data_IF_159413551148
#
_entry.id   IF_159413551148
#
_cell.length_a   1.000
_cell.length_b   1.000
_cell.length_c   1.000
_cell.angle_alpha   90.00
_cell.angle_beta   90.00
_cell.angle_gamma   90.00
#
_symmetry.space_group_name_H-M   'P 1'
#
loop_
_entity.id
_entity.type
_entity.pdbx_description
1 polymer ?
#
# COMPACT_ATOMS: atom_id res chain seq x y z
N UNK A 1 17.65 3.23 -17.99
CA UNK A 1 16.98 2.28 -17.91
C UNK A 1 16.13 2.66 -16.62
N UNK A 2 14.67 2.10 -17.06
CA UNK A 2 12.76 2.29 -16.43
C UNK A 2 13.45 1.08 -15.35
N UNK A 3 12.57 2.54 -14.24
CA UNK A 3 13.00 1.36 -13.16
C UNK A 3 11.01 2.32 -11.95
N UNK A 4 10.32 1.15 -11.97
CA UNK A 4 9.46 1.29 -10.80
C UNK A 4 9.15 1.06 -9.43
N UNK A 5 8.78 2.07 -8.93
CA UNK A 5 8.87 1.75 -7.06
C UNK A 5 7.63 1.55 -6.53
N UNK A 6 7.43 1.05 -5.62
CA UNK A 6 6.11 0.91 -4.78
C UNK A 6 6.29 1.30 -3.38
N UNK A 7 5.88 2.08 -2.82
CA UNK A 7 5.71 2.45 -0.91
C UNK A 7 4.40 2.20 -0.58
N UNK A 8 4.92 1.42 0.45
CA UNK A 8 3.72 0.54 1.77
C UNK A 8 3.93 1.24 2.81
N UNK A 9 3.00 1.99 4.07
CA UNK A 9 3.37 2.18 4.93
C UNK A 9 2.08 2.18 5.37
N UNK A 10 2.88 1.03 6.75
CA UNK A 10 1.36 0.74 7.60
C UNK A 10 1.94 1.53 8.79
N UNK A 11 -0.02 1.99 9.48
CA UNK A 11 0.21 2.89 10.97
C UNK A 11 -0.83 2.38 11.48
N UNK A 12 -0.62 2.34 12.99
CA UNK A 12 -1.30 2.08 13.80
C UNK A 12 -2.61 2.83 14.23
N UNK A 13 -3.64 2.62 15.00
CA UNK A 13 -4.70 3.24 15.15
C UNK A 13 -4.40 4.92 15.77
N UNK A 14 -3.14 4.81 16.11
CA UNK A 14 -2.91 6.60 17.04
C UNK A 14 -2.19 7.05 15.84
N UNK A 15 -1.84 6.66 14.55
CA UNK A 15 -1.60 7.41 13.21
C UNK A 15 0.43 7.12 13.22
N UNK A 16 0.52 6.57 14.28
CA UNK A 16 2.05 6.45 14.05
C UNK A 16 2.20 5.48 13.51
N UNK A 17 3.60 5.58 12.18
CA UNK A 17 3.90 4.48 11.41
C UNK A 17 4.73 2.88 12.41
N UNK A 18 4.21 2.13 11.87
CA UNK A 18 4.80 0.87 12.88
C UNK A 18 5.49 -0.02 11.83
N UNK A 19 5.66 0.09 10.26
CA UNK A 19 5.97 -0.65 9.33
C UNK A 19 6.27 0.58 8.08
N UNK A 20 7.12 0.47 7.23
CA UNK A 20 7.56 0.98 5.92
C UNK A 20 8.06 -0.39 4.91
N UNK A 21 7.32 -0.27 3.47
CA UNK A 21 8.46 -1.32 2.67
C UNK A 21 8.81 -0.13 1.39
N UNK A 22 10.00 -0.37 0.59
CA UNK A 22 9.97 0.40 -0.67
C UNK A 22 10.48 -0.61 -1.72
N UNK A 23 9.60 -1.29 -2.86
CA UNK A 23 9.95 -2.31 -3.34
C UNK A 23 10.42 -1.68 -4.65
N UNK A 24 11.64 -2.20 -4.94
CA UNK A 24 11.86 -1.21 -6.04
C UNK A 24 11.90 -2.71 -7.60
N UNK A 25 11.18 -2.18 -8.43
CA UNK A 25 11.65 -3.40 -9.79
C UNK A 25 11.91 -2.68 -11.30
N UNK A 26 12.70 -3.38 -11.53
CA UNK A 26 13.17 -3.17 -12.99
C UNK A 26 12.49 -3.41 -13.78
N UNK A 27 10.91 -3.07 -14.72
CA UNK A 27 10.64 -2.89 -15.11
C UNK A 27 9.03 -1.92 -15.23
N UNK A 28 8.57 -1.38 -16.86
CA UNK A 28 7.92 -0.15 -17.28
C UNK A 28 6.70 -1.37 -16.49
N UNK A 29 6.03 -0.50 -15.60
CA UNK A 29 4.43 -1.02 -15.02
C UNK A 29 3.60 0.09 -15.35
N UNK A 30 1.91 -0.54 -16.06
CA UNK A 30 1.23 0.53 -15.44
C UNK A 30 0.62 0.87 -14.48
N UNK A 31 0.16 1.70 -14.60
CA UNK A 31 0.02 2.80 -12.77
C UNK A 31 -1.16 1.71 -12.36
N UNK A 32 -1.82 0.99 -13.21
CA UNK A 32 -2.80 -0.16 -12.18
C UNK A 32 -2.18 -1.07 -11.51
N UNK A 33 -1.42 -2.04 -12.61
CA UNK A 33 -0.68 -3.10 -12.11
C UNK A 33 0.53 -2.90 -11.17
N UNK A 34 1.30 -1.29 -10.94
CA UNK A 34 1.86 -1.03 -9.58
C UNK A 34 1.40 -1.18 -8.84
N UNK A 35 0.17 0.01 -8.78
CA UNK A 35 -0.74 -0.27 -7.49
C UNK A 35 -1.31 -1.74 -6.80
N UNK A 36 -2.04 -2.16 -7.78
CA UNK A 36 -2.12 -3.54 -7.14
C UNK A 36 -1.08 -4.51 -6.99
N UNK A 37 0.09 -4.79 -7.50
CA UNK A 37 1.35 -5.18 -6.73
C UNK A 37 1.45 -4.28 -5.58
N UNK A 38 1.61 -2.93 -5.23
CA UNK A 38 1.71 -2.45 -3.61
C UNK A 38 0.69 -2.85 -2.96
N UNK A 39 -0.35 -3.50 -3.09
CA UNK A 39 -1.24 -3.76 -2.41
C UNK A 39 -1.21 -5.24 -2.11
N UNK A 40 -0.79 -5.98 -2.92
CA UNK A 40 -0.27 -7.45 -2.70
C UNK A 40 0.32 -7.39 -1.86
N UNK A 41 1.46 -6.54 -1.96
CA UNK A 41 2.85 -6.85 -1.19
C UNK A 41 2.90 -5.81 0.57
N UNK A 42 1.41 -5.05 0.21
CA UNK A 42 1.39 -4.41 1.35
C UNK A 42 0.56 -6.05 2.24
N UNK A 43 -0.38 -6.88 1.55
CA UNK A 43 -1.43 -8.03 3.04
C UNK A 43 0.31 -8.83 2.91
N UNK A 44 1.02 -9.11 1.71
CA UNK A 44 2.06 -9.88 2.38
C UNK A 44 2.68 -9.69 3.27
N UNK A 45 2.89 -8.37 3.41
CA UNK A 45 3.66 -7.89 4.80
C UNK A 45 2.81 -7.79 5.65
N UNK A 46 1.96 -7.71 5.84
CA UNK A 46 0.48 -7.62 7.06
C UNK A 46 0.40 -9.06 7.53
N UNK A 47 0.57 -9.92 6.90
CA UNK A 47 0.46 -11.75 6.91
C UNK A 47 2.11 -11.85 7.39
N UNK A 48 3.28 -11.35 7.39
CA UNK A 48 4.65 -11.81 7.61
C UNK A 48 4.67 -11.30 8.98
N UNK A 49 3.90 -9.94 9.22
CA UNK A 49 4.00 -9.32 10.52
C UNK A 49 2.82 -10.11 11.27
N UNK A 50 1.69 -10.77 11.23
CA UNK A 50 0.65 -11.51 11.72
C UNK A 50 -0.60 -10.35 12.32
N UNK A 51 -0.62 -9.21 11.57
CA UNK A 51 -1.51 -8.46 11.76
C UNK A 51 -2.83 -9.50 11.25
N UNK A 52 -4.13 -9.50 11.44
CA UNK A 52 -5.46 -9.92 11.56
C UNK A 52 -6.75 -8.73 11.03
N UNK A 53 -6.44 -7.57 11.58
CA UNK A 53 -7.56 -6.98 10.83
C UNK A 53 -6.73 -5.60 10.71
N UNK A 54 -6.75 -5.08 9.60
CA UNK A 54 -6.30 -4.72 8.23
C UNK A 54 -7.07 -3.29 7.49
N UNK A 55 -6.91 -2.39 7.07
CA UNK A 55 -7.30 -1.19 6.25
C UNK A 55 -6.36 -1.00 5.02
N UNK A 56 -6.73 -1.57 3.92
CA UNK A 56 -5.63 -1.17 2.93
C UNK A 56 -6.05 0.20 1.94
N UNK A 57 -5.09 1.22 1.85
CA UNK A 57 -5.61 2.02 1.65
C UNK A 57 -5.32 2.91 0.16
N UNK A 58 -5.28 2.91 -0.85
CA UNK A 58 -5.20 3.10 -1.74
C UNK A 58 -5.38 4.69 -2.80
N UNK A 59 -4.39 5.25 -3.59
CA UNK A 59 -5.39 6.45 -4.35
C UNK A 59 -5.70 5.76 -5.62
N UNK A 60 -6.15 4.78 -5.82
CA UNK A 60 -6.29 4.29 -7.37
C UNK A 60 -7.37 3.73 -7.28
N UNK A 61 -8.30 4.86 -7.44
CA UNK A 61 -9.82 4.31 -7.14
C UNK A 61 -10.28 3.29 -8.49
N UNK A 62 -9.55 2.82 -9.83
CA UNK A 62 -10.31 1.62 -10.46
C UNK A 62 -9.88 0.19 -10.06
N UNK A 63 -8.46 -0.03 -9.50
CA UNK A 63 -7.89 -0.77 -8.71
C UNK A 63 -8.97 -1.17 -7.35
N UNK A 64 -9.16 -0.15 -6.38
CA UNK A 64 -9.89 -0.39 -5.46
C UNK A 64 -11.22 -1.15 -5.77
N UNK A 65 -12.39 -0.52 -7.08
CA UNK A 65 -13.32 -0.49 -7.30
C UNK A 65 -13.10 -2.21 -7.77
N UNK A 66 -12.02 -2.56 -8.67
CA UNK A 66 -11.84 -4.05 -9.15
C UNK A 66 -12.10 -4.90 -7.89
N UNK A 67 -11.15 -4.73 -6.89
CA UNK A 67 -10.72 -5.43 -5.72
C UNK A 67 -12.65 -5.74 -4.60
N UNK A 68 -12.97 -4.54 -4.97
CA UNK A 68 -14.14 -4.53 -4.10
C UNK A 68 -15.59 -5.10 -4.96
N UNK A 69 -15.33 -5.21 -6.51
CA UNK A 69 -17.03 -5.81 -7.12
C UNK A 69 -16.49 -7.08 -7.88
N UNK A 70 -15.00 -7.79 -7.36
CA UNK A 70 -14.84 -8.94 -8.36
C UNK A 70 -15.16 -8.74 -10.10
N UNK A 71 -14.95 -7.56 -10.14
CA UNK A 71 -14.79 -7.12 -11.53
C UNK A 71 -14.02 -7.86 -12.46
N UNK A 72 -14.40 -9.27 -12.90
CA UNK A 72 -13.73 -10.53 -13.85
C UNK A 72 -13.28 -9.78 -15.33
N UNK A 73 -13.80 -8.39 -15.99
CA UNK A 73 -13.13 -7.90 -17.30
C UNK A 73 -11.84 -7.43 -17.16
N UNK A 74 -11.23 -7.39 -16.00
CA UNK A 74 -9.71 -6.81 -16.32
C UNK A 74 -8.78 -8.09 -16.20
N UNK A 75 -8.77 -8.74 -17.62
CA UNK A 75 -7.75 -9.71 -17.67
C UNK A 75 -6.02 -9.97 -17.47
N UNK A 76 -5.64 -8.62 -17.51
CA UNK A 76 -4.33 -8.14 -17.61
C UNK A 76 -3.79 -8.27 -15.39
N UNK A 77 -4.92 -7.96 -14.97
CA UNK A 77 -4.75 -7.98 -13.34
C UNK A 77 -5.39 -9.01 -13.08
N UNK A 78 -6.03 -9.80 -13.55
CA UNK A 78 -6.81 -10.89 -13.15
C UNK A 78 -5.94 -11.57 -11.75
N UNK A 79 -4.69 -11.96 -12.37
CA UNK A 79 -3.96 -13.00 -11.84
C UNK A 79 -3.49 -12.46 -10.48
N UNK A 80 -3.68 -11.02 -10.61
CA UNK A 80 -3.23 -10.37 -9.18
C UNK A 80 -4.45 -9.55 -8.51
N UNK A 81 -5.60 -9.80 -8.80
CA UNK A 81 -6.79 -9.92 -8.41
C UNK A 81 -6.59 -11.22 -7.57
N UNK A 82 -6.99 -12.36 -8.32
CA UNK A 82 -6.75 -13.66 -7.84
C UNK A 82 -5.82 -14.22 -6.12
N UNK A 83 -4.70 -13.11 -6.86
CA UNK A 83 -3.56 -13.75 -5.43
C UNK A 83 -4.23 -12.39 -4.10
N UNK A 84 -4.76 -11.44 -4.26
CA UNK A 84 -5.15 -10.48 -3.30
C UNK A 84 -6.41 -11.18 -2.62
N UNK A 85 -7.52 -11.75 -3.46
CA UNK A 85 -8.74 -12.40 -3.00
C UNK A 85 -8.01 -13.99 -2.39
N UNK A 86 -7.17 -14.54 -2.54
CA UNK A 86 -6.44 -15.49 -1.56
C UNK A 86 -6.11 -15.03 -0.38
N UNK A 87 -4.80 -14.03 -0.32
CA UNK A 87 -4.47 -12.93 0.73
C UNK A 87 -5.92 -12.61 2.01
N UNK A 88 -6.18 -11.62 0.86
CA UNK A 88 -7.07 -11.11 1.95
C UNK A 88 -8.39 -12.20 2.92
N UNK A 89 -8.20 -12.78 2.38
CA UNK A 89 -9.24 -14.24 3.04
C UNK A 89 -8.33 -14.68 4.39
N UNK A 90 -7.12 -14.89 4.29
CA UNK A 90 -6.12 -15.25 5.80
C UNK A 90 -6.26 -14.20 6.78
N UNK A 91 -6.96 -12.80 6.53
CA UNK A 91 -7.51 -11.76 8.08
C UNK A 91 -8.58 -12.11 8.07
N UNK A 92 -9.03 -12.03 9.54
CA UNK A 92 -10.25 -11.42 10.39
C UNK A 92 -11.12 -10.63 9.42
N UNK A 93 -10.28 -9.55 9.52
CA UNK A 93 -10.74 -8.36 8.86
C UNK A 93 -10.20 -7.68 7.76
N UNK A 94 -10.55 -7.54 6.87
CA UNK A 94 -9.30 -6.89 5.67
C UNK A 94 -10.53 -5.70 4.89
N UNK A 95 -10.62 -4.85 5.16
CA UNK A 95 -11.29 -3.89 3.78
C UNK A 95 -10.08 -3.17 2.90
N UNK A 96 -11.18 -2.46 1.45
CA UNK A 96 -10.25 -1.88 0.68
C UNK A 96 -11.19 -0.48 0.54
N UNK A 97 -10.57 0.96 0.87
CA UNK A 97 -10.90 2.10 0.27
C UNK A 97 -10.06 2.86 -0.59
N UNK A 98 -10.28 3.76 -1.06
CA UNK A 98 -9.91 4.60 -1.99
C UNK A 98 -9.87 6.19 -0.87
N UNK A 99 -8.54 6.18 -1.24
CA UNK A 99 -7.94 7.96 -0.85
C UNK A 99 -7.39 9.07 -1.72
N UNK A 100 -8.03 9.93 -1.73
CA UNK A 100 -6.99 10.94 -2.50
C UNK A 100 -5.45 11.05 -2.39
N UNK A 101 -4.43 11.48 -3.12
CA UNK A 101 -3.34 10.70 -3.14
C UNK A 101 -2.41 12.26 -2.49
N UNK A 102 -3.47 13.18 -2.37
CA UNK A 102 -2.83 14.31 -0.65
C UNK A 102 -2.93 13.50 0.17
N UNK A 103 -4.20 12.44 0.85
CA UNK A 103 -3.81 11.81 1.83
C UNK A 103 -2.93 10.52 1.81
N UNK A 104 -2.50 10.31 0.73
CA UNK A 104 -1.61 8.87 0.71
C UNK A 104 -0.05 9.92 0.59
N UNK A 105 0.33 11.07 0.92
CA UNK A 105 1.44 11.16 0.36
C UNK A 105 2.64 10.56 1.24
N UNK A 106 2.56 9.83 1.99
CA UNK A 106 3.72 9.17 2.79
C UNK A 106 3.74 8.12 1.48
N UNK A 107 2.78 7.14 1.20
CA UNK A 107 3.16 6.07 0.27
C UNK A 107 3.55 6.17 -1.28
N UNK A 108 3.14 7.61 -1.66
CA UNK A 108 3.71 8.29 -2.79
C UNK A 108 5.35 8.41 -2.82
N UNK A 109 5.53 9.05 -1.87
CA UNK A 109 7.38 9.58 -1.72
C UNK A 109 8.11 8.98 -1.48
N UNK A 110 7.60 7.09 -0.25
CA UNK A 110 7.70 6.20 0.03
C UNK A 110 8.15 5.50 -1.75
N UNK A 111 7.65 5.36 -2.57
CA UNK A 111 7.70 5.46 -3.68
C UNK A 111 8.65 5.86 -4.75
N UNK A 112 8.35 6.86 -4.39
CA UNK A 112 10.14 8.15 -5.44
C UNK A 112 10.89 7.52 -4.68
N UNK A 113 11.31 7.33 -3.48
CA UNK A 113 12.41 6.90 -2.93
C UNK A 113 12.60 5.69 -2.95
N UNK A 114 12.00 4.56 -3.52
CA UNK A 114 12.39 3.22 -3.99
C UNK A 114 12.88 3.04 -4.94
N UNK A 115 12.14 4.20 -5.94
CA UNK A 115 12.89 4.32 -7.23
C UNK A 115 14.43 4.40 -7.69
N UNK A 116 14.62 5.61 -6.70
CA UNK A 116 16.24 6.02 -6.29
C UNK A 116 17.09 4.67 -5.71
N UNK A 117 16.04 3.82 -4.88
CA UNK A 117 17.31 3.06 -4.23
C UNK A 117 17.86 1.51 -5.13
N UNK A 118 18.65 1.09 -4.51
CA UNK A 118 19.16 0.13 -5.67
C UNK A 118 18.25 -1.55 -5.10
N UNK A 119 17.89 -1.69 -4.04
CA UNK A 119 17.42 -2.72 -3.46
C UNK A 119 16.19 -2.17 -2.51
N UNK A 120 14.82 -2.76 -3.18
CA UNK A 120 13.89 -3.42 -2.03
C UNK A 120 14.35 -3.05 -0.53
N UNK A 121 13.63 -2.58 0.19
CA UNK A 121 14.04 -2.58 1.23
C UNK A 121 12.60 -2.53 2.66
N UNK A 122 13.05 -2.34 3.66
CA UNK A 122 11.54 -2.78 4.82
C UNK A 122 12.50 -1.97 5.66
N UNK A 123 11.29 -1.04 6.79
CA UNK A 123 12.10 -0.34 7.97
C UNK A 123 10.63 -0.96 9.08
N UNK A 124 11.32 -1.33 10.53
CA UNK A 124 10.77 -1.06 10.92
C UNK A 124 11.07 -0.43 12.47
N UNK A 125 10.51 0.31 13.30
CA UNK A 125 11.20 1.06 14.18
C UNK A 125 11.59 2.36 14.38
N UNK A 126 12.40 2.11 13.30
CA UNK A 126 13.32 3.39 12.95
C UNK A 126 12.69 4.15 11.51
N UNK A 127 12.27 5.02 11.30
CA UNK A 127 12.19 5.66 10.28
C UNK A 127 12.81 6.96 10.14
N UNK A 128 13.10 7.79 8.44
CA UNK A 128 14.03 8.57 7.93
C UNK A 128 12.82 10.11 8.51
N UNK A 129 13.39 10.52 8.79
CA UNK A 129 12.86 11.94 9.51
C UNK A 129 11.96 12.52 8.27
N UNK A 130 12.20 12.77 7.16
CA UNK A 130 11.10 13.02 6.13
C UNK A 130 9.94 12.37 5.96
N UNK A 131 9.73 10.72 6.52
CA UNK A 131 8.92 10.11 6.17
C UNK A 131 8.14 10.11 7.56
N UNK A 132 8.39 10.04 8.53
CA UNK A 132 7.76 10.51 10.33
C UNK A 132 7.14 12.01 9.97
N UNK A 133 7.66 12.98 9.30
CA UNK A 133 6.94 14.30 9.13
C UNK A 133 6.07 14.51 8.30
N UNK A 134 5.92 13.07 6.96
CA UNK A 134 4.78 13.31 6.44
C UNK A 134 3.58 12.91 6.69
N UNK A 135 4.04 11.69 7.46
CA UNK A 135 2.76 10.83 8.26
C UNK A 135 1.88 11.60 9.32
N UNK A 136 2.48 12.58 9.97
CA UNK A 136 2.38 13.94 11.01
C UNK A 136 1.35 14.81 10.24
N UNK A 137 1.53 15.20 8.59
CA UNK A 137 0.85 15.94 8.04
C UNK A 137 -0.30 15.15 7.63
N UNK A 138 -0.37 13.86 7.10
CA UNK A 138 -1.47 12.93 6.28
C UNK A 138 -2.51 12.67 7.67
N UNK A 139 -2.56 12.62 9.14
CA UNK A 139 -3.16 12.94 9.77
C UNK A 139 -3.76 14.06 9.87
N UNK A 140 -4.08 14.87 9.39
CA UNK A 140 -4.97 16.48 8.94
C UNK A 140 -6.06 15.93 8.63
N UNK A 141 -6.54 14.65 7.82
CA UNK A 141 -7.24 14.21 6.88
C UNK A 141 -8.22 13.22 7.26
N UNK A 142 -7.59 12.55 8.63
CA UNK A 142 -8.48 11.08 8.82
C UNK A 142 -9.44 11.81 9.66
N UNK A 143 -10.84 11.77 9.58
CA UNK A 143 -11.95 11.74 10.22
C UNK A 143 -11.80 10.28 11.23
N UNK A 144 -12.25 11.09 12.52
CA UNK A 144 -11.81 10.09 14.05
C UNK A 144 -12.90 8.95 13.36
N UNK A 145 -12.39 7.61 13.02
CA UNK A 145 -13.41 6.58 13.53
C UNK A 145 -13.35 6.83 14.72
N UNK A 146 -14.55 7.04 15.74
CA UNK A 146 -15.28 6.84 16.67
C UNK A 146 -15.56 5.18 17.08
N UNK A 147 -14.60 4.40 18.20
CA UNK A 147 -15.79 3.76 18.64
C UNK A 147 -15.25 4.54 20.44
#
# INVERSE_FOLDING_TARGET
MVKSGLGIVARNWCGAIVKAKGITERRKGEAATEETLAIRGALEMAQGVGWTNIEVQSDCKYVVSLINTDNVQEYRLQTLLDDIDLLKKRFESCTFSFVPRTANSCGHELAQFAIKATRSFEWDGTFPTWLSALARKDMGVVTPFCN
#
